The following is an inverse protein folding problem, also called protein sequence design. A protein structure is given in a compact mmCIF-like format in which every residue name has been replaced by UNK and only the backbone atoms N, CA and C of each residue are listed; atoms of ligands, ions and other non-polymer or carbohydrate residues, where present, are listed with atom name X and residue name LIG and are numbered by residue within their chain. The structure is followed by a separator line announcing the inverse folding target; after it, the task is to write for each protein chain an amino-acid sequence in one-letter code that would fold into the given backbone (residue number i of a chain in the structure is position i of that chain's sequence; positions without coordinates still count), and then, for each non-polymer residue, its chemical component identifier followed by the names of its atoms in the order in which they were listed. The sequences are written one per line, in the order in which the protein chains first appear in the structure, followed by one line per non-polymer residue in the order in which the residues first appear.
data_IF_074782129072
#
_entry.id   IF_074782129072
#
_cell.length_a   1.000
_cell.length_b   1.000
_cell.length_c   1.000
_cell.angle_alpha   90.00
_cell.angle_beta   90.00
_cell.angle_gamma   90.00
#
_symmetry.space_group_name_H-M   'P 1'
#
loop_
_entity.id
_entity.type
_entity.pdbx_description
1 polymer ?
#
# COMPACT_ATOMS: atom_id res chain seq x y z
N UNK A 1 -50.47 -61.19 6.17
CA UNK A 1 -50.93 -60.00 5.45
C UNK A 1 -49.46 -59.45 5.30
N UNK A 2 -48.60 -59.61 4.57
CA UNK A 2 -47.32 -59.46 4.43
C UNK A 2 -46.86 -57.59 3.55
N UNK A 3 -46.15 -57.10 5.01
CA UNK A 3 -45.44 -55.49 4.58
C UNK A 3 -44.52 -55.32 3.90
N UNK A 4 -44.33 -54.86 2.36
CA UNK A 4 -43.40 -54.90 1.78
C UNK A 4 -42.40 -53.66 2.56
N UNK A 5 -41.21 -53.65 3.06
CA UNK A 5 -40.95 -52.26 2.88
C UNK A 5 -40.44 -51.50 1.77
N UNK A 6 -40.76 -50.53 1.56
CA UNK A 6 -40.30 -49.27 0.54
C UNK A 6 -38.85 -48.69 1.00
N UNK A 7 -37.63 -48.90 -0.09
CA UNK A 7 -36.89 -48.40 -0.10
C UNK A 7 -36.88 -46.98 -0.88
N UNK A 8 -36.38 -46.26 0.26
CA UNK A 8 -36.09 -44.89 0.01
C UNK A 8 -34.84 -44.64 -0.26
N UNK A 9 -34.83 -43.91 -1.85
CA UNK A 9 -33.23 -43.93 -1.87
C UNK A 9 -33.05 -42.45 -1.33
N UNK A 10 -32.11 -42.57 -0.41
CA UNK A 10 -31.40 -40.87 0.04
C UNK A 10 -30.74 -40.36 -0.88
N UNK A 11 -31.18 -39.43 -1.33
CA UNK A 11 -29.90 -38.67 -2.46
C UNK A 11 -29.21 -37.64 -1.95
N UNK A 12 -28.24 -38.34 -1.35
CA UNK A 12 -27.20 -37.39 -0.37
C UNK A 12 -27.05 -36.27 -1.67
N UNK A 13 -27.54 -34.64 -1.16
CA UNK A 13 -26.90 -33.32 -1.56
C UNK A 13 -26.05 -33.21 -1.05
N UNK A 14 -24.84 -33.85 -1.73
CA UNK A 14 -23.69 -32.93 -1.04
C UNK A 14 -23.90 -31.27 -1.36
N UNK A 15 -23.62 -30.38 -0.26
CA UNK A 15 -23.29 -29.23 -0.97
C UNK A 15 -21.69 -28.71 -1.67
N UNK A 16 -22.02 -28.76 -2.59
CA UNK A 16 -20.89 -27.90 -3.48
C UNK A 16 -20.19 -26.96 -2.90
N UNK A 17 -19.22 -27.18 -1.33
CA UNK A 17 -18.99 -26.03 -1.12
C UNK A 17 -17.67 -25.44 -2.43
N UNK A 18 -17.96 -24.67 -2.86
CA UNK A 18 -17.26 -23.76 -3.96
C UNK A 18 -16.34 -23.07 -2.64
N UNK A 19 -15.21 -23.69 -2.61
CA UNK A 19 -14.04 -22.88 -2.35
C UNK A 19 -13.67 -21.47 -3.23
N UNK A 20 -14.01 -20.73 -2.47
CA UNK A 20 -13.54 -19.22 -3.08
C UNK A 20 -12.56 -18.71 -2.58
N UNK A 21 -11.18 -20.01 -3.55
CA UNK A 21 -9.53 -19.72 -3.55
C UNK A 21 -9.69 -17.95 -4.14
N UNK A 22 -9.57 -17.19 -3.37
CA UNK A 22 -9.19 -16.03 -3.63
C UNK A 22 -7.84 -16.05 -4.18
N UNK A 23 -6.81 -15.32 -4.61
CA UNK A 23 -5.44 -15.32 -4.54
C UNK A 23 -5.02 -14.64 -3.30
N UNK A 24 -5.49 -14.93 -2.53
CA UNK A 24 -4.70 -14.35 -1.17
C UNK A 24 -3.71 -14.47 -0.76
N UNK A 25 -2.88 -13.04 -0.93
CA UNK A 25 -0.98 -13.52 -0.39
C UNK A 25 -1.53 -14.13 1.23
N UNK A 26 -1.02 -14.66 1.91
CA UNK A 26 -0.63 -14.40 3.16
C UNK A 26 -0.06 -13.37 3.69
N UNK A 27 -0.35 -12.49 4.68
CA UNK A 27 0.25 -11.70 5.45
C UNK A 27 1.38 -11.53 5.71
N UNK A 28 2.21 -12.62 6.10
CA UNK A 28 3.92 -12.82 5.91
C UNK A 28 4.41 -12.60 4.75
N UNK A 29 3.83 -12.59 3.95
CA UNK A 29 4.23 -12.72 2.72
C UNK A 29 3.87 -11.03 1.47
N UNK A 30 3.26 -10.65 2.29
CA UNK A 30 2.59 -8.95 1.66
C UNK A 30 4.09 -7.79 2.97
N UNK A 31 4.45 -7.18 2.07
CA UNK A 31 5.46 -6.65 2.65
C UNK A 31 4.47 -5.51 3.44
N UNK A 32 5.19 -4.91 4.47
CA UNK A 32 4.30 -3.82 5.08
C UNK A 32 4.91 -2.55 4.33
N UNK A 33 3.83 -1.58 4.58
CA UNK A 33 3.64 -0.33 3.88
C UNK A 33 4.20 0.50 4.88
N UNK A 34 4.29 1.94 4.85
CA UNK A 34 4.61 3.31 5.35
C UNK A 34 5.58 4.10 4.79
N UNK A 35 4.19 5.28 5.64
CA UNK A 35 5.23 6.41 4.43
C UNK A 35 6.46 6.48 5.07
N UNK A 36 7.62 7.18 4.35
CA UNK A 36 8.66 7.80 4.52
C UNK A 36 8.98 9.40 5.35
N UNK A 37 9.45 9.16 6.43
CA UNK A 37 9.42 10.07 7.41
C UNK A 37 9.77 11.25 6.77
N UNK A 38 10.94 11.61 5.75
CA UNK A 38 11.67 12.53 5.62
C UNK A 38 11.07 12.96 3.90
N UNK A 39 9.70 12.21 3.61
CA UNK A 39 8.95 12.54 2.07
C UNK A 39 7.21 12.48 2.49
N UNK A 40 7.30 12.25 4.05
CA UNK A 40 5.64 12.68 4.72
C UNK A 40 5.31 14.11 4.31
N UNK A 41 5.77 15.26 3.99
CA UNK A 41 5.76 16.54 3.52
C UNK A 41 5.78 17.00 2.38
N UNK A 42 4.85 17.60 1.96
CA UNK A 42 5.21 18.47 0.97
C UNK A 42 5.08 20.19 1.16
N UNK A 43 6.52 20.89 1.39
CA UNK A 43 6.07 22.06 1.44
C UNK A 43 5.98 22.97 0.33
N UNK A 44 4.88 24.06 0.56
CA UNK A 44 5.00 25.06 -0.72
C UNK A 44 5.58 26.07 -0.21
N UNK A 45 5.94 27.08 -1.11
CA UNK A 45 6.53 28.29 -0.94
C UNK A 45 5.07 29.40 -0.33
N UNK A 46 3.83 28.79 -0.43
CA UNK A 46 3.28 29.96 0.61
C UNK A 46 2.59 29.07 2.09
N UNK A 47 3.83 28.48 2.35
CA UNK A 47 3.99 27.84 3.70
C UNK A 47 2.35 26.95 3.94
N UNK A 48 2.08 26.44 3.03
CA UNK A 48 1.15 25.40 2.38
C UNK A 48 1.78 23.93 2.04
N UNK A 49 1.12 23.11 3.10
CA UNK A 49 1.14 21.55 2.89
C UNK A 49 0.11 20.55 2.94
N UNK A 50 0.83 19.91 2.28
CA UNK A 50 0.26 18.23 1.54
C UNK A 50 1.32 17.35 2.94
N UNK A 51 0.12 16.44 3.65
CA UNK A 51 1.18 15.71 4.21
C UNK A 51 -0.06 14.54 4.18
N UNK A 52 1.15 13.18 4.15
CA UNK A 52 0.77 11.35 4.15
C UNK A 52 0.77 10.91 5.63
N UNK A 53 -0.02 10.42 5.76
CA UNK A 53 -0.34 9.89 7.42
C UNK A 53 -0.33 8.24 7.05
N UNK A 54 -0.70 7.88 6.26
CA UNK A 54 -0.44 6.55 6.34
C UNK A 54 -0.89 5.92 4.95
N UNK A 55 -0.56 5.02 4.91
CA UNK A 55 -1.17 3.79 3.65
C UNK A 55 -1.39 2.29 3.94
N UNK A 56 -2.37 1.84 3.32
CA UNK A 56 -2.75 0.22 3.21
C UNK A 56 -2.13 -0.62 1.92
N UNK A 57 -1.52 -1.72 2.21
CA UNK A 57 -0.95 -2.24 0.94
C UNK A 57 -1.73 -3.36 1.37
N UNK A 58 -2.74 -3.70 -0.05
CA UNK A 58 -3.40 -5.08 -0.25
C UNK A 58 -2.38 -6.20 -1.31
N UNK A 59 -2.01 -7.40 -1.03
CA UNK A 59 -1.54 -7.96 -1.82
C UNK A 59 -2.40 -8.89 -2.80
N UNK A 60 -2.25 -9.43 -3.57
CA UNK A 60 -2.92 -10.47 -4.79
C UNK A 60 -1.56 -11.11 -5.45
N UNK A 61 -2.07 -12.97 -5.41
CA UNK A 61 -1.08 -13.75 -6.69
C UNK A 61 -1.67 -13.53 -7.69
N UNK A 62 -1.05 -13.08 -8.35
CA UNK A 62 -0.96 -13.04 -10.21
C UNK A 62 0.13 -14.05 -10.80
N UNK A 63 0.13 -15.13 -11.15
CA UNK A 63 0.59 -16.35 -11.45
C UNK A 63 1.93 -16.75 -10.57
N UNK A 64 3.21 -16.03 -11.05
CA UNK A 64 4.17 -16.00 -10.36
C UNK A 64 4.83 -14.75 -10.14
N UNK A 65 3.87 -13.87 -9.84
CA UNK A 65 4.32 -12.39 -9.59
C UNK A 65 3.04 -12.24 -8.31
N UNK A 66 3.75 -11.16 -7.51
CA UNK A 66 2.60 -10.65 -6.50
C UNK A 66 2.17 -9.52 -6.84
N UNK A 67 0.75 -8.59 -7.03
CA UNK A 67 0.42 -7.72 -7.67
C UNK A 67 -0.43 -6.41 -6.10
N UNK A 68 0.72 -6.01 -5.61
CA UNK A 68 0.20 -5.24 -4.69
C UNK A 68 -0.71 -3.29 -5.07
N UNK A 69 -1.97 -3.53 -4.44
CA UNK A 69 -2.82 -2.50 -4.62
C UNK A 69 -2.42 -1.38 -3.21
N UNK A 70 -2.15 -0.66 -3.63
CA UNK A 70 -1.48 0.90 -2.26
C UNK A 70 -2.24 1.85 -2.27
N UNK A 71 -3.15 1.99 -1.40
CA UNK A 71 -3.98 3.41 -1.21
C UNK A 71 -3.03 4.31 -0.15
N UNK A 72 -3.14 5.40 -0.32
CA UNK A 72 -2.52 6.37 0.56
C UNK A 72 -3.29 7.33 1.10
N UNK A 73 -3.14 7.93 2.20
CA UNK A 73 -4.25 8.70 3.41
C UNK A 73 -2.98 9.97 3.31
N UNK A 74 -3.69 11.10 3.20
CA UNK A 74 -3.24 12.45 3.64
C UNK A 74 -3.93 13.56 3.49
N UNK A 75 -3.67 14.47 4.33
CA UNK A 75 -4.38 15.83 4.38
C UNK A 75 -3.69 16.51 3.55
N UNK A 76 -4.34 17.77 2.77
CA UNK A 76 -3.75 18.73 2.16
C UNK A 76 -4.17 20.48 3.20
N UNK A 77 -3.38 20.88 3.81
CA UNK A 77 -3.40 21.90 5.00
C UNK A 77 -3.40 23.72 4.20
N UNK A 78 -3.23 23.13 2.57
CA UNK A 78 -3.42 24.47 1.66
C UNK A 78 -4.42 25.04 1.94
N UNK A 79 -3.91 26.69 2.28
CA UNK A 79 -5.44 27.65 1.60
C UNK A 79 -5.79 27.39 0.22
N UNK A 80 -5.19 26.85 -0.98
CA UNK A 80 -5.70 26.35 -2.37
C UNK A 80 -6.77 25.54 -1.95
N UNK A 81 -7.84 25.44 -2.97
CA UNK A 81 -9.15 24.76 -3.15
C UNK A 81 -8.29 23.31 -3.68
N UNK A 82 -7.16 22.94 -4.36
CA UNK A 82 -6.64 21.83 -4.83
C UNK A 82 -5.31 21.97 -5.11
N UNK A 83 -4.44 21.13 -5.08
CA UNK A 83 -3.00 20.85 -5.30
C UNK A 83 -3.06 19.69 -6.53
N UNK A 84 -1.96 19.71 -7.18
CA UNK A 84 -1.25 18.72 -7.57
C UNK A 84 -0.21 18.66 -6.64
N UNK A 85 -0.03 16.84 -6.43
CA UNK A 85 0.68 15.96 -5.84
C UNK A 85 1.55 14.82 -6.98
N UNK A 86 2.75 14.69 -6.69
CA UNK A 86 3.43 13.34 -7.40
C UNK A 86 3.98 12.69 -5.82
N UNK A 87 2.79 11.30 -5.87
CA UNK A 87 3.24 10.55 -4.98
C UNK A 87 4.26 9.31 -5.77
N UNK A 88 5.09 8.48 -4.79
CA UNK A 88 5.47 7.36 -5.09
C UNK A 88 5.44 6.49 -4.06
N UNK A 89 5.45 4.75 -4.47
CA UNK A 89 5.43 3.88 -4.03
C UNK A 89 6.97 2.68 -4.18
N UNK A 90 7.61 2.28 -3.47
CA UNK A 90 8.98 1.80 -3.74
C UNK A 90 9.07 0.86 -2.59
N UNK A 91 9.40 -0.75 -3.10
CA UNK A 91 9.35 -1.72 -2.48
C UNK A 91 11.39 -1.68 -2.41
N UNK A 92 11.13 -1.81 -1.33
CA UNK A 92 12.83 -1.91 -1.10
C UNK A 92 13.30 -3.22 0.10
N UNK A 93 14.19 -4.10 -0.61
CA UNK A 93 14.35 -5.00 0.54
C UNK A 93 15.72 -4.81 1.39
N UNK A 94 15.97 -5.69 2.51
CA UNK A 94 16.31 -5.55 3.79
C UNK A 94 18.52 -4.28 2.94
N UNK A 95 18.81 -4.75 1.86
CA UNK A 95 19.73 -4.39 1.49
C UNK A 95 19.67 -2.95 1.05
N UNK A 96 18.17 -2.18 0.85
CA UNK A 96 18.04 -0.62 0.47
C UNK A 96 18.20 -1.12 -1.08
N UNK A 97 18.04 -1.87 -1.77
CA UNK A 97 17.58 -2.24 -3.20
C UNK A 97 16.12 -2.03 -3.75
N UNK A 98 15.91 -0.81 -4.55
CA UNK A 98 14.60 -0.93 -4.77
C UNK A 98 14.51 -1.94 -5.63
N UNK A 99 13.42 -3.10 -5.20
CA UNK A 99 13.07 -4.36 -6.02
C UNK A 99 12.18 -3.81 -7.45
N UNK A 100 10.50 -2.61 -7.05
CA UNK A 100 9.73 -2.39 -7.63
C UNK A 100 9.71 -1.10 -7.76
N UNK A 101 9.33 -0.01 -8.26
CA UNK A 101 8.20 1.50 -7.90
C UNK A 101 7.66 1.94 -8.93
N UNK A 102 6.58 2.64 -8.26
CA UNK A 102 6.01 3.36 -9.14
C UNK A 102 5.45 4.49 -8.82
N UNK A 103 4.71 5.57 -9.73
CA UNK A 103 4.75 7.36 -9.25
C UNK A 103 3.48 7.74 -9.84
N UNK A 104 2.60 8.49 -9.63
CA UNK A 104 1.67 8.62 -9.94
C UNK A 104 1.51 10.29 -9.07
N UNK A 105 1.09 11.32 -10.40
CA UNK A 105 -0.11 13.00 -9.95
C UNK A 105 -0.96 12.39 -9.97
N UNK A 106 -1.38 12.92 -8.54
CA UNK A 106 -2.62 13.31 -8.07
C UNK A 106 -3.03 14.87 -7.88
N UNK A 107 -4.24 15.27 -8.34
CA UNK A 107 -4.99 16.37 -7.79
C UNK A 107 -5.95 16.40 -6.62
N UNK A 108 -5.25 16.94 -5.47
CA UNK A 108 -5.39 16.92 -3.90
C UNK A 108 -6.52 17.57 -3.93
N UNK A 109 -7.75 17.73 -3.39
CA UNK A 109 -8.42 18.37 -2.45
C UNK A 109 -7.90 18.92 -1.35
N UNK A 110 -8.47 20.15 -0.50
CA UNK A 110 -8.36 20.43 0.52
C UNK A 110 -9.05 19.87 1.50
N UNK A 111 -8.48 19.62 2.45
CA UNK A 111 -8.37 18.60 3.35
C UNK A 111 -7.91 16.78 3.10
N UNK A 112 -8.77 16.24 4.17
CA UNK A 112 -8.51 15.17 3.92
C UNK A 112 -8.81 14.27 2.34
N UNK A 113 -7.40 13.21 2.01
CA UNK A 113 -7.49 12.55 0.72
C UNK A 113 -6.73 11.52 1.23
N UNK A 114 -7.78 10.62 0.06
CA UNK A 114 -7.49 9.13 -0.28
C UNK A 114 -7.13 8.97 -1.76
N UNK A 115 -5.79 8.06 -2.57
CA UNK A 115 -5.71 7.98 -3.14
C UNK A 115 -5.01 6.66 -3.50
N UNK A 116 -5.41 6.30 -4.65
CA UNK A 116 -4.90 4.70 -5.22
C UNK A 116 -3.84 5.09 -6.25
N UNK A 117 -2.58 4.18 -5.42
CA UNK A 117 -1.25 4.05 -6.54
C UNK A 117 -1.79 2.81 -8.07
N UNK A 118 -1.01 3.54 -8.77
CA UNK A 118 -1.02 2.28 -10.23
C UNK A 118 -0.45 0.64 -9.29
N UNK A 119 -1.04 -0.44 -9.77
CA UNK A 119 -0.90 -1.56 -9.13
C UNK A 119 0.61 -1.77 -9.03
N UNK A 120 1.32 -2.17 -8.45
CA UNK A 120 2.92 -2.62 -8.38
C UNK A 120 3.36 -4.21 -8.43
N UNK A 121 4.00 -5.00 -9.25
CA UNK A 121 3.86 -6.33 -9.67
C UNK A 121 5.70 -5.97 -9.18
N UNK A 122 5.50 -7.73 -8.42
CA UNK A 122 6.97 -7.63 -8.29
C UNK A 122 7.05 -9.10 -8.29
N UNK A 123 8.09 -10.00 -8.15
CA UNK A 123 8.21 -11.50 -8.34
C UNK A 123 8.35 -11.50 -6.88
N UNK A 124 7.88 -13.06 -6.38
CA UNK A 124 7.10 -13.40 -4.96
C UNK A 124 8.75 -13.76 -4.59
N UNK A 125 9.67 -14.24 -5.27
CA UNK A 125 11.13 -14.92 -5.28
C UNK A 125 12.02 -13.68 -4.43
N UNK A 126 12.07 -12.52 -4.78
CA UNK A 126 12.74 -11.19 -4.63
C UNK A 126 12.70 -10.76 -3.49
N UNK A 127 11.15 -10.92 -2.71
CA UNK A 127 11.33 -10.49 -1.23
C UNK A 127 11.36 -11.55 -0.14
N UNK A 128 12.59 -12.65 -0.29
CA UNK A 128 12.56 -13.36 0.54
C UNK A 128 12.07 -13.76 1.60
N UNK A 129 12.41 -14.47 2.68
CA UNK A 129 10.98 -14.64 3.66
C UNK A 129 10.98 -13.53 4.72
N UNK A 130 9.71 -13.66 5.31
CA UNK A 130 9.11 -12.44 6.14
C UNK A 130 10.10 -11.17 6.28
N UNK A 131 9.77 -10.45 6.11
CA UNK A 131 10.21 -9.12 7.28
C UNK A 131 11.49 -8.75 6.43
N UNK A 132 11.55 -9.14 5.29
CA UNK A 132 13.12 -8.81 4.33
C UNK A 132 12.83 -7.16 3.92
N UNK A 133 11.79 -7.28 2.99
CA UNK A 133 10.70 -5.92 2.51
C UNK A 133 10.40 -4.96 3.11
N UNK A 134 9.63 -4.41 2.35
CA UNK A 134 8.89 -3.31 2.57
C UNK A 134 8.57 -2.01 1.72
N UNK A 135 7.50 -1.46 1.77
CA UNK A 135 6.75 -0.65 1.26
C UNK A 135 7.15 0.73 1.17
N UNK A 136 7.91 1.68 0.77
CA UNK A 136 8.17 2.90 0.82
C UNK A 136 7.32 3.89 0.84
N UNK A 137 6.59 5.03 0.81
CA UNK A 137 5.86 5.83 -0.04
C UNK A 137 5.81 7.10 0.57
N UNK A 138 5.81 7.89 -0.68
CA UNK A 138 6.27 9.32 -0.29
C UNK A 138 5.93 10.39 -1.39
N UNK A 139 6.03 11.53 -0.99
CA UNK A 139 5.88 12.96 -2.05
C UNK A 139 7.24 12.55 -2.63
N UNK A 140 7.14 12.68 -4.21
CA UNK A 140 8.54 13.04 -4.96
C UNK A 140 9.11 14.46 -4.65
N UNK A 141 10.07 14.45 -4.08
CA UNK A 141 10.27 16.01 -3.38
C UNK A 141 11.90 16.13 -4.24
N UNK A 142 12.34 17.62 -4.66
CA UNK A 142 13.49 17.72 -4.70
C UNK A 142 14.12 17.89 -3.65
N UNK A 143 15.76 17.76 -3.73
CA UNK A 143 16.81 17.68 -2.70
C UNK A 143 16.53 18.67 -1.74
N UNK A 144 16.26 19.78 -2.61
CA UNK A 144 15.89 21.12 -1.36
C UNK A 144 15.15 21.02 -0.49
N UNK A 145 13.92 20.19 -1.12
CA UNK A 145 12.85 19.99 -0.19
C UNK A 145 13.07 18.80 1.03
N UNK A 146 13.40 17.70 0.52
CA UNK A 146 14.18 16.56 1.42
C UNK A 146 15.08 16.98 2.23
N UNK A 147 16.09 18.17 2.65
CA UNK A 147 16.57 18.41 2.97
C UNK A 147 15.96 19.40 3.93
N UNK A 148 15.02 20.24 3.84
CA UNK A 148 13.97 20.77 4.44
C UNK A 148 13.50 19.94 5.16
N UNK A 149 13.26 18.85 5.28
CA UNK A 149 11.86 17.87 6.05
C UNK A 149 13.31 17.24 6.71
N UNK A 150 14.16 17.05 6.41
CA UNK A 150 15.50 16.67 7.43
C UNK A 150 15.88 17.64 8.60
N UNK A 151 16.15 18.77 8.35
CA UNK A 151 16.09 19.95 9.32
C UNK A 151 14.83 19.99 10.00
N UNK A 152 13.52 19.93 9.92
CA UNK A 152 12.39 19.90 10.51
C UNK A 152 12.49 18.80 12.12
N UNK A 153 12.80 17.43 11.09
CA UNK A 153 12.90 16.52 11.53
C UNK A 153 14.05 16.32 13.06
N UNK A 154 15.17 16.84 12.50
CA UNK A 154 15.94 17.11 13.69
C UNK A 154 15.53 17.78 14.54
N UNK A 155 15.39 19.07 14.35
CA UNK A 155 15.07 20.00 14.93
C UNK A 155 13.82 19.96 16.27
N UNK A 156 12.82 18.56 15.78
CA UNK A 156 11.72 18.15 16.15
C UNK A 156 12.46 17.17 17.46
N UNK A 157 13.22 16.43 17.23
CA UNK A 157 14.09 15.62 18.32
C UNK A 157 14.59 15.72 19.05
N UNK A 158 15.77 17.15 18.79
CA UNK A 158 16.62 17.77 19.06
C UNK A 158 17.66 17.24 19.53
N UNK A 159 17.84 16.97 18.33
CA UNK A 159 19.16 16.02 17.57
C UNK A 159 20.02 17.05 16.84
N UNK A 160 21.41 17.32 17.57
CA UNK A 160 22.30 18.21 17.86
C UNK A 160 23.07 17.20 16.66
#
# INVERSE_FOLDING_TARGET
MSIKPKWIPILFLMPLLAACGGNYVPPERCPYGGVLATAENLPTADGAAALLYGATVLCEKADENIEAEITVYGDMVSSAKNMDVTIFAALVDKDDNVLARTQEEFSVKQGRFEVDMPVLQFDASNIGSTGQAGFFIGFVLTDDEINANRAAWRENLNID
#
